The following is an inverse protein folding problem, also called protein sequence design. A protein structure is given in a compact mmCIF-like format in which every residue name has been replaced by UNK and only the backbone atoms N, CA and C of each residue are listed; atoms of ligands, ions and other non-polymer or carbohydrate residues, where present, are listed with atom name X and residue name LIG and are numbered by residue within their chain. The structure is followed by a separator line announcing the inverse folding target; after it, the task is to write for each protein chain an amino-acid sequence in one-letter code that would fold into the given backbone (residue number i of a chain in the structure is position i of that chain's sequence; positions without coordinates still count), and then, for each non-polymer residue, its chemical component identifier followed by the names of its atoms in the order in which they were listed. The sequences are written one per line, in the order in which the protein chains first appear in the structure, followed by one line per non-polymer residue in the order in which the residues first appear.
data_IF_269264195478
#
_entry.id   IF_269264195478
#
_cell.length_a   1.000
_cell.length_b   1.000
_cell.length_c   1.000
_cell.angle_alpha   90.00
_cell.angle_beta   90.00
_cell.angle_gamma   90.00
#
_symmetry.space_group_name_H-M   'P 1'
#
loop_
_entity.id
_entity.type
_entity.pdbx_description
1 polymer ?
#
# COMPACT_ATOMS: atom_id res chain seq x y z
N UNK A 1 -38.01 -7.56 1.81
CA UNK A 1 -38.34 -7.37 3.22
C UNK A 1 -38.51 -8.84 4.38
N UNK A 2 -38.54 -9.95 4.12
CA UNK A 2 -37.81 -11.20 4.88
C UNK A 2 -36.80 -10.82 5.16
N UNK A 3 -35.54 -11.19 4.59
CA UNK A 3 -33.99 -10.82 4.35
C UNK A 3 -33.46 -9.69 5.19
N UNK A 4 -34.36 -8.79 5.49
CA UNK A 4 -34.12 -8.06 6.62
C UNK A 4 -35.01 -8.23 8.40
N UNK A 5 -36.32 -8.53 8.02
CA UNK A 5 -36.21 -9.48 9.34
C UNK A 5 -35.56 -10.51 10.05
N UNK A 6 -35.00 -11.33 9.01
CA UNK A 6 -34.27 -12.03 9.34
C UNK A 6 -33.05 -11.73 10.32
N UNK A 7 -32.43 -10.67 9.63
CA UNK A 7 -31.17 -10.06 10.13
C UNK A 7 -31.06 -9.65 11.87
N UNK A 8 -32.54 -8.63 11.56
CA UNK A 8 -33.03 -8.23 13.03
C UNK A 8 -33.25 -9.22 13.86
N UNK A 9 -33.79 -10.39 13.78
CA UNK A 9 -33.53 -11.24 14.34
C UNK A 9 -32.68 -12.14 15.03
N UNK A 10 -32.10 -12.17 14.12
CA UNK A 10 -30.03 -12.60 14.38
C UNK A 10 -29.17 -11.49 15.82
N UNK A 11 -29.74 -10.05 15.31
CA UNK A 11 -29.32 -8.85 15.93
C UNK A 11 -29.89 -8.76 17.39
N UNK A 12 -31.03 -9.38 17.14
CA UNK A 12 -32.44 -9.03 18.70
C UNK A 12 -31.72 -10.11 19.69
N UNK A 13 -31.41 -11.66 18.75
CA UNK A 13 -30.65 -12.69 19.71
C UNK A 13 -29.53 -12.27 20.44
N UNK A 14 -28.54 -11.69 19.64
CA UNK A 14 -27.01 -11.71 20.21
C UNK A 14 -27.47 -10.68 21.44
N UNK A 15 -28.25 -9.66 20.84
CA UNK A 15 -28.57 -8.26 22.05
C UNK A 15 -28.94 -9.60 23.37
N UNK A 16 -29.69 -10.11 23.24
CA UNK A 16 -30.51 -10.56 24.68
C UNK A 16 -29.59 -11.34 25.02
N UNK A 17 -28.79 -12.33 24.35
CA UNK A 17 -27.74 -13.34 25.26
C UNK A 17 -26.70 -12.59 26.13
N UNK A 18 -26.24 -11.24 25.05
CA UNK A 18 -24.93 -10.53 25.82
C UNK A 18 -25.44 -10.00 27.33
N UNK A 19 -26.86 -9.43 27.15
CA UNK A 19 -27.42 -8.99 28.35
C UNK A 19 -27.69 -9.91 29.48
N UNK A 20 -27.79 -11.00 29.13
CA UNK A 20 -27.68 -12.36 29.89
C UNK A 20 -26.64 -12.77 31.08
N UNK A 21 -25.20 -12.29 30.10
CA UNK A 21 -24.41 -12.59 30.36
C UNK A 21 -23.75 -11.25 31.01
N UNK A 22 -24.32 -10.29 31.47
CA UNK A 22 -24.38 -9.01 31.97
C UNK A 22 -22.88 -8.34 31.51
N UNK A 23 -22.85 -8.05 29.73
CA UNK A 23 -21.74 -7.35 29.01
C UNK A 23 -22.16 -6.44 28.22
N UNK A 24 -21.53 -5.25 28.34
CA UNK A 24 -21.44 -4.12 27.55
C UNK A 24 -20.68 -4.85 26.36
N UNK A 25 -21.21 -3.65 24.84
CA UNK A 25 -21.24 -4.21 24.23
C UNK A 25 -19.66 -4.63 23.35
N UNK A 26 -18.50 -3.01 24.57
CA UNK A 26 -17.22 -3.18 24.38
C UNK A 26 -16.77 -4.55 24.63
N UNK A 27 -17.43 -5.23 25.76
CA UNK A 27 -16.76 -6.51 26.53
C UNK A 27 -16.81 -7.29 25.89
N UNK A 28 -18.14 -7.90 25.15
CA UNK A 28 -18.40 -8.61 23.71
C UNK A 28 -17.47 -8.02 22.78
N UNK A 29 -17.49 -7.24 22.16
CA UNK A 29 -16.36 -6.94 21.38
C UNK A 29 -14.63 -7.48 21.44
N UNK A 30 -14.67 -6.77 22.71
CA UNK A 30 -13.12 -7.40 22.90
C UNK A 30 -12.39 -8.89 23.14
N UNK A 31 -13.57 -9.63 23.69
CA UNK A 31 -13.51 -11.08 24.04
C UNK A 31 -13.10 -11.98 22.69
N UNK A 32 -14.00 -11.45 21.37
CA UNK A 32 -14.39 -11.77 20.31
C UNK A 32 -13.67 -11.34 18.94
N UNK A 33 -12.70 -10.18 19.59
CA UNK A 33 -11.65 -8.97 18.99
C UNK A 33 -11.89 -8.52 17.55
N UNK A 34 -13.33 -7.85 17.73
CA UNK A 34 -13.81 -7.41 16.71
C UNK A 34 -13.87 -5.77 17.34
N UNK A 35 -14.90 -4.65 16.46
CA UNK A 35 -14.54 -3.00 16.95
C UNK A 35 -16.08 -3.21 17.83
N UNK A 36 -16.14 -2.77 18.59
CA UNK A 36 -17.71 -1.79 19.38
C UNK A 36 -18.61 -1.78 18.10
N UNK A 37 -18.27 -0.89 17.49
CA UNK A 37 -18.98 -0.68 16.49
C UNK A 37 -19.68 -1.86 15.74
N UNK A 38 -19.04 -3.03 15.29
CA UNK A 38 -19.49 -3.81 14.44
C UNK A 38 -20.65 -5.12 15.41
N UNK A 39 -20.25 -5.06 16.49
CA UNK A 39 -21.46 -5.41 17.76
C UNK A 39 -22.70 -4.72 17.61
N UNK A 40 -22.47 -3.42 17.72
CA UNK A 40 -23.56 -1.92 17.44
C UNK A 40 -24.60 -2.44 16.49
N UNK A 41 -23.48 -2.61 14.96
CA UNK A 41 -24.35 -2.89 13.75
C UNK A 41 -25.16 -4.00 13.51
N UNK A 42 -24.21 -5.18 14.19
CA UNK A 42 -25.11 -6.43 14.24
C UNK A 42 -26.46 -6.50 15.08
N UNK A 43 -26.53 -6.02 15.99
CA UNK A 43 -27.35 -6.11 17.36
C UNK A 43 -28.99 -5.38 16.82
N UNK A 44 -28.22 -4.30 15.95
CA UNK A 44 -29.21 -3.25 15.02
C UNK A 44 -29.67 -3.53 13.49
N UNK A 45 -29.51 -5.15 13.53
CA UNK A 45 -30.25 -5.78 12.30
C UNK A 45 -29.49 -4.98 11.25
N UNK A 46 -28.31 -3.85 11.01
CA UNK A 46 -27.51 -2.95 10.06
C UNK A 46 -26.45 -3.73 9.16
N UNK A 47 -26.27 -5.04 9.82
CA UNK A 47 -24.95 -6.55 9.38
C UNK A 47 -25.29 -7.57 9.99
N UNK A 48 -24.67 -8.84 9.72
CA UNK A 48 -24.47 -9.87 10.02
C UNK A 48 -23.27 -10.21 10.50
N UNK A 49 -22.98 -11.30 11.94
CA UNK A 49 -21.14 -11.35 12.15
C UNK A 49 -20.79 -12.10 10.63
N UNK A 50 -19.05 -12.10 10.10
CA UNK A 50 -18.90 -12.71 9.18
C UNK A 50 -18.59 -14.41 9.69
N UNK A 51 -18.83 -15.56 8.86
CA UNK A 51 -18.94 -16.61 8.98
C UNK A 51 -17.42 -17.11 9.92
N UNK A 52 -16.68 -16.84 10.00
CA UNK A 52 -15.48 -16.85 10.67
C UNK A 52 -15.30 -16.13 12.41
N UNK A 53 -16.84 -15.35 12.56
CA UNK A 53 -16.91 -14.97 13.63
C UNK A 53 -17.96 -15.86 14.27
N UNK A 54 -18.61 -16.79 13.66
CA UNK A 54 -19.88 -17.66 14.64
C UNK A 54 -19.39 -18.75 15.35
N UNK A 55 -18.88 -19.61 15.43
CA UNK A 55 -17.92 -19.99 16.18
C UNK A 55 -17.71 -19.27 17.50
N UNK A 56 -16.66 -18.55 17.45
CA UNK A 56 -16.60 -17.33 18.63
C UNK A 56 -17.34 -16.66 19.09
N UNK A 57 -18.22 -16.47 19.17
CA UNK A 57 -19.52 -15.85 19.04
C UNK A 57 -20.25 -16.98 19.80
N UNK A 58 -21.00 -17.62 19.27
CA UNK A 58 -21.40 -19.04 20.02
C UNK A 58 -21.04 -19.53 21.06
N UNK A 59 -19.73 -19.55 21.19
CA UNK A 59 -18.68 -20.01 22.42
C UNK A 59 -18.85 -19.40 23.42
N UNK A 60 -18.80 -17.53 23.25
CA UNK A 60 -18.82 -16.91 23.95
C UNK A 60 -20.17 -16.14 24.40
N UNK A 61 -21.35 -16.66 23.67
CA UNK A 61 -22.54 -16.12 24.19
C UNK A 61 -23.25 -17.87 24.75
N UNK A 62 -22.42 -19.02 24.70
CA UNK A 62 -22.88 -20.13 24.98
C UNK A 62 -24.57 -20.78 24.46
N UNK A 63 -24.39 -20.76 23.00
CA UNK A 63 -25.70 -21.17 21.87
C UNK A 63 -24.79 -21.90 21.15
N UNK A 64 -25.27 -22.41 20.39
CA UNK A 64 -25.00 -23.19 19.13
C UNK A 64 -24.87 -22.29 18.00
N UNK A 65 -24.15 -22.54 16.74
CA UNK A 65 -24.02 -21.94 15.63
C UNK A 65 -25.40 -21.76 14.90
N UNK A 66 -26.45 -22.85 14.90
CA UNK A 66 -27.56 -22.48 14.76
C UNK A 66 -28.53 -22.00 15.05
N UNK A 67 -28.73 -22.13 16.63
CA UNK A 67 -29.56 -20.88 17.22
C UNK A 67 -29.22 -19.67 17.29
N UNK A 68 -27.74 -19.37 16.58
CA UNK A 68 -27.09 -17.97 16.69
C UNK A 68 -27.81 -17.62 15.35
N UNK A 69 -27.96 -18.82 14.47
CA UNK A 69 -28.00 -18.61 12.66
C UNK A 69 -29.45 -18.10 12.60
N UNK A 70 -30.92 -19.00 13.60
CA UNK A 70 -31.85 -18.99 13.58
C UNK A 70 -32.74 -17.67 14.58
N UNK A 71 -31.93 -16.95 15.40
CA UNK A 71 -32.24 -16.13 15.76
C UNK A 71 -32.85 -16.41 16.98
N UNK A 72 -33.22 -17.72 17.77
CA UNK A 72 -33.71 -18.40 18.58
C UNK A 72 -33.14 -19.18 19.63
N UNK A 73 -33.75 -19.42 20.61
CA UNK A 73 -33.51 -20.92 21.55
C UNK A 73 -34.62 -21.78 21.16
N UNK A 74 -33.70 -23.08 21.29
CA UNK A 74 -34.47 -24.41 20.99
C UNK A 74 -35.14 -24.12 21.88
N UNK A 75 -36.63 -24.80 22.21
CA UNK A 75 -37.35 -24.52 22.73
C UNK A 75 -37.43 -26.19 22.84
N UNK A 76 -36.66 -27.17 24.24
CA UNK A 76 -36.97 -28.16 24.06
C UNK A 76 -38.47 -29.33 24.59
N UNK A 77 -38.69 -29.85 23.35
CA UNK A 77 -39.74 -30.41 23.47
C UNK A 77 -39.06 -32.02 23.58
N UNK A 78 -39.84 -32.66 24.51
CA UNK A 78 -39.15 -33.75 24.92
C UNK A 78 -38.62 -35.22 23.73
N UNK A 79 -37.41 -35.04 23.89
CA UNK A 79 -36.57 -36.28 24.14
C UNK A 79 -36.50 -37.90 22.74
N UNK A 80 -37.40 -37.13 21.72
CA UNK A 80 -37.64 -38.60 20.64
C UNK A 80 -37.00 -37.96 19.37
N UNK A 81 -36.35 -36.64 19.09
CA UNK A 81 -36.52 -35.96 17.65
C UNK A 81 -34.39 -35.55 17.87
N UNK A 82 -33.57 -36.24 18.70
CA UNK A 82 -32.41 -35.56 18.64
C UNK A 82 -31.38 -35.93 17.44
N UNK A 83 -31.70 -36.90 16.59
CA UNK A 83 -30.73 -37.34 15.51
C UNK A 83 -31.10 -36.86 14.43
N UNK A 84 -32.06 -35.98 14.11
CA UNK A 84 -31.80 -34.89 12.85
C UNK A 84 -31.43 -34.13 12.79
N UNK A 85 -31.83 -33.47 14.21
CA UNK A 85 -30.98 -31.88 14.59
C UNK A 85 -29.78 -31.61 15.12
N UNK A 86 -29.16 -32.91 15.42
CA UNK A 86 -27.84 -33.19 15.80
C UNK A 86 -27.27 -33.05 14.23
N UNK A 87 -27.85 -33.59 13.69
CA UNK A 87 -27.12 -33.86 12.23
C UNK A 87 -27.25 -32.91 11.53
N UNK A 88 -28.39 -31.64 11.25
CA UNK A 88 -28.30 -30.84 11.07
C UNK A 88 -27.24 -29.53 11.53
N UNK A 89 -26.92 -29.21 12.63
CA UNK A 89 -25.87 -28.85 13.50
C UNK A 89 -24.43 -29.70 12.66
N UNK A 90 -24.40 -30.52 12.83
CA UNK A 90 -23.13 -31.10 12.28
C UNK A 90 -22.98 -31.00 10.87
N UNK A 91 -24.03 -31.01 9.87
CA UNK A 91 -24.00 -30.68 8.50
C UNK A 91 -23.19 -28.93 8.56
N UNK A 92 -24.30 -28.04 9.45
CA UNK A 92 -24.00 -26.51 9.26
C UNK A 92 -22.33 -26.73 10.04
N UNK A 93 -21.89 -26.96 11.14
CA UNK A 93 -20.62 -27.16 11.53
C UNK A 93 -19.39 -27.27 10.57
N UNK A 94 -19.65 -28.85 9.74
CA UNK A 94 -18.79 -29.02 8.43
C UNK A 94 -18.76 -28.09 7.41
N UNK A 95 -19.86 -27.56 6.95
CA UNK A 95 -20.11 -26.44 6.08
C UNK A 95 -19.13 -25.03 6.63
N UNK A 96 -19.10 -24.97 7.97
CA UNK A 96 -18.32 -23.60 8.46
C UNK A 96 -17.06 -24.50 8.95
N UNK A 97 -16.52 -25.74 9.23
CA UNK A 97 -15.07 -25.88 9.25
C UNK A 97 -14.65 -26.05 7.44
N UNK A 98 -15.55 -26.41 7.05
CA UNK A 98 -14.64 -26.61 5.24
C UNK A 98 -14.91 -24.93 4.54
N UNK A 99 -16.25 -24.42 5.08
CA UNK A 99 -15.49 -22.53 4.52
C UNK A 99 -13.89 -21.96 5.40
N UNK A 100 -14.24 -22.36 6.75
CA UNK A 100 -12.70 -22.05 7.52
C UNK A 100 -11.54 -22.36 6.61
N UNK A 101 -11.81 -23.86 6.30
CA UNK A 101 -10.21 -24.20 6.34
C UNK A 101 -9.91 -24.17 4.63
N UNK A 102 -10.65 -23.95 3.78
CA UNK A 102 -10.69 -23.49 1.90
C UNK A 102 -9.59 -21.88 2.37
N UNK A 103 -10.91 -21.30 2.92
CA UNK A 103 -10.18 -19.48 3.78
C UNK A 103 -8.66 -19.37 3.80
N UNK A 104 -8.05 -20.34 5.32
CA UNK A 104 -7.26 -20.60 5.36
C UNK A 104 -5.91 -21.15 4.04
N UNK A 105 -6.55 -21.87 3.66
CA UNK A 105 -5.61 -22.40 2.12
C UNK A 105 -5.47 -21.39 1.22
N UNK A 106 -6.40 -20.42 1.04
CA UNK A 106 -6.25 -19.75 0.25
C UNK A 106 -5.36 -18.55 0.66
N UNK A 107 -5.54 -18.36 2.27
CA UNK A 107 -4.58 -17.31 2.87
C UNK A 107 -3.33 -17.97 2.66
N UNK A 108 -2.87 -19.46 2.80
CA UNK A 108 -1.42 -19.88 2.74
C UNK A 108 -1.14 -19.46 1.40
N UNK A 109 -1.52 -20.01 0.24
CA UNK A 109 -1.14 -19.60 -0.60
C UNK A 109 -0.77 -18.42 -1.18
N UNK A 110 -2.11 -17.62 -0.94
CA UNK A 110 -1.67 -16.03 -1.09
C UNK A 110 -0.75 -15.23 -0.12
N UNK A 111 -0.39 -16.18 0.79
CA UNK A 111 0.83 -15.81 1.61
C UNK A 111 2.26 -16.02 0.77
N UNK A 112 2.46 -17.39 0.99
CA UNK A 112 3.58 -17.86 -0.20
C UNK A 112 3.91 -16.57 -1.63
N UNK A 113 2.07 -16.80 -1.96
CA UNK A 113 3.04 -16.03 -3.37
C UNK A 113 3.45 -14.70 -3.08
N UNK A 114 2.78 -14.14 -2.02
CA UNK A 114 3.15 -12.83 -1.59
C UNK A 114 4.71 -12.13 -1.18
N UNK A 115 4.93 -13.60 -0.44
CA UNK A 115 6.35 -13.51 0.13
C UNK A 115 7.26 -13.57 -1.22
N UNK A 116 7.40 -14.85 -1.88
CA UNK A 116 7.92 -14.77 -3.09
C UNK A 116 8.20 -13.65 -4.07
N UNK A 117 6.84 -13.12 -4.17
CA UNK A 117 7.35 -11.71 -5.31
C UNK A 117 8.30 -10.35 -4.83
N UNK A 118 8.32 -10.95 -2.72
CA UNK A 118 9.40 -10.02 -1.98
C UNK A 118 10.56 -10.12 -2.25
N UNK A 119 10.51 -11.63 -2.14
CA UNK A 119 11.84 -12.10 -2.38
C UNK A 119 12.42 -12.11 -3.49
N UNK A 120 12.06 -12.09 -4.98
CA UNK A 120 12.32 -11.97 -6.18
C UNK A 120 12.53 -10.70 -6.19
N UNK A 121 11.58 -9.18 -5.79
CA UNK A 121 12.12 -8.29 -6.38
C UNK A 121 13.13 -7.77 -5.73
N UNK A 122 13.77 -8.35 -3.90
CA UNK A 122 15.29 -7.91 -3.45
C UNK A 122 16.06 -8.59 -4.20
N UNK A 123 15.53 -10.02 -5.07
CA UNK A 123 17.18 -10.68 -5.67
C UNK A 123 17.39 -9.88 -6.94
N UNK A 124 16.22 -9.56 -7.57
CA UNK A 124 16.40 -8.40 -8.56
C UNK A 124 16.90 -7.28 -8.46
N UNK A 125 16.80 -6.54 -7.71
CA UNK A 125 16.91 -5.48 -7.00
C UNK A 125 18.94 -5.25 -6.40
N UNK A 126 19.50 -6.76 -5.81
CA UNK A 126 20.52 -7.24 -5.38
C UNK A 126 21.51 -7.26 -6.93
N UNK A 127 20.53 -8.28 -7.94
CA UNK A 127 21.43 -8.21 -8.92
C UNK A 127 21.84 -6.99 -9.62
N UNK A 128 20.55 -6.19 -9.81
CA UNK A 128 20.65 -4.86 -10.81
C UNK A 128 22.11 -4.27 -9.81
N UNK A 129 22.13 -4.35 -8.53
CA UNK A 129 23.23 -3.46 -7.81
C UNK A 129 24.89 -4.05 -7.97
N UNK A 130 25.08 -5.57 -8.15
CA UNK A 130 26.18 -6.23 -8.91
C UNK A 130 25.91 -5.57 -10.14
N UNK A 131 25.19 -5.55 -11.25
CA UNK A 131 25.47 -5.55 -12.58
C UNK A 131 25.61 -3.85 -12.76
N UNK A 132 25.23 -3.21 -11.86
CA UNK A 132 25.01 -1.41 -12.15
C UNK A 132 26.91 -0.96 -12.24
N UNK A 133 27.85 -1.50 -11.92
CA UNK A 133 29.15 -1.08 -11.43
C UNK A 133 29.95 -1.78 -13.71
N UNK A 134 28.73 -2.83 -14.43
CA UNK A 134 29.23 -3.57 -15.09
C UNK A 134 28.70 -2.98 -16.60
N UNK A 135 27.97 -2.35 -16.54
CA UNK A 135 27.33 -1.85 -18.17
C UNK A 135 26.94 -0.32 -17.73
N UNK A 136 28.30 0.41 -18.46
CA UNK A 136 27.95 1.62 -18.38
C UNK A 136 26.84 2.08 -19.81
N UNK A 137 26.38 2.84 -19.59
CA UNK A 137 25.60 4.24 -20.64
C UNK A 137 24.04 3.92 -20.91
N UNK A 138 23.43 2.79 -20.44
CA UNK A 138 22.28 2.27 -20.74
C UNK A 138 20.80 2.79 -19.73
N UNK A 139 21.05 4.33 -19.72
CA UNK A 139 19.91 5.12 -18.70
C UNK A 139 18.39 4.24 -18.65
N UNK A 140 18.17 4.38 -19.80
CA UNK A 140 16.61 4.03 -20.10
C UNK A 140 16.45 2.83 -19.48
N UNK A 141 17.65 1.76 -19.67
CA UNK A 141 17.32 0.11 -19.40
C UNK A 141 17.15 -0.17 -17.89
N UNK A 142 18.12 1.43 -17.40
CA UNK A 142 18.09 1.13 -15.37
C UNK A 142 17.20 1.21 -15.36
N UNK A 143 16.34 2.65 -15.67
CA UNK A 143 15.03 3.49 -15.44
C UNK A 143 14.08 1.97 -15.85
N UNK A 144 13.70 1.02 -17.10
CA UNK A 144 13.10 -0.18 -16.86
C UNK A 144 13.03 -1.05 -16.06
N UNK A 145 14.53 -1.65 -15.78
CA UNK A 145 14.52 -2.71 -15.08
C UNK A 145 14.13 -1.91 -13.07
N UNK A 146 14.26 -0.98 -13.17
CA UNK A 146 14.04 -0.35 -11.35
C UNK A 146 12.67 -0.11 -11.70
N UNK A 147 11.52 -0.15 -12.49
CA UNK A 147 10.45 0.09 -12.74
C UNK A 147 9.70 -1.61 -12.53
N UNK A 148 10.11 -2.64 -13.68
CA UNK A 148 10.18 -4.04 -13.27
C UNK A 148 10.38 -4.43 -11.71
N UNK A 149 11.10 -4.24 -11.06
CA UNK A 149 11.45 -4.16 -9.86
C UNK A 149 10.57 -4.04 -8.45
N UNK A 150 10.31 -2.88 -8.85
CA UNK A 150 9.22 -2.24 -8.37
C UNK A 150 8.00 -2.52 -8.71
N UNK A 151 7.03 -2.65 -9.83
CA UNK A 151 6.17 -3.82 -10.30
C UNK A 151 6.08 -4.73 -9.20
N UNK A 152 7.17 -5.75 -9.58
CA UNK A 152 7.08 -7.48 -8.49
C UNK A 152 6.80 -6.57 -7.33
N UNK A 153 7.39 -5.72 -6.18
CA UNK A 153 7.40 -5.27 -4.92
C UNK A 153 5.70 -4.94 -4.86
N UNK A 154 5.39 -3.92 -5.55
CA UNK A 154 3.85 -3.55 -5.07
C UNK A 154 2.77 -4.96 -5.17
N UNK A 155 3.59 -6.05 -6.58
CA UNK A 155 2.29 -6.94 -6.33
C UNK A 155 2.25 -8.10 -4.96
N UNK A 156 3.51 -7.97 -4.55
CA UNK A 156 3.61 -8.97 -3.48
C UNK A 156 3.12 -8.31 -1.89
N UNK A 157 3.04 -6.96 -2.02
CA UNK A 157 2.14 -6.18 -1.31
C UNK A 157 0.96 -6.28 -1.53
N UNK A 158 0.52 -5.86 -2.81
CA UNK A 158 -1.05 -6.35 -2.93
C UNK A 158 -1.51 -7.48 -2.63
N UNK A 159 -0.66 -8.46 -3.02
CA UNK A 159 -1.46 -9.80 -2.54
C UNK A 159 -1.46 -10.20 -0.90
N UNK A 160 -0.49 -9.37 -0.21
CA UNK A 160 -0.38 -9.60 1.09
C UNK A 160 -1.67 -9.05 1.79
N UNK A 161 -1.27 -7.54 0.98
CA UNK A 161 -2.90 -6.78 1.58
C UNK A 161 -3.72 -7.28 1.49
N UNK A 162 -4.71 -8.35 0.34
CA UNK A 162 -5.79 -8.81 0.18
C UNK A 162 -6.02 -10.22 1.50
N UNK A 163 -5.03 -10.79 1.47
CA UNK A 163 -4.84 -11.90 2.71
C UNK A 163 -5.30 -11.27 4.38
N UNK A 164 -3.93 -10.31 4.56
CA UNK A 164 -4.01 -10.15 5.79
C UNK A 164 -4.69 -9.14 6.41
N UNK A 165 -5.25 -8.18 5.81
CA UNK A 165 -5.73 -6.63 6.42
C UNK A 165 -6.75 -6.66 6.63
N UNK A 166 -7.19 -6.96 7.97
CA UNK A 166 -9.02 -6.38 8.50
C UNK A 166 -9.10 -5.28 8.98
N UNK A 167 -7.87 -4.32 9.40
CA UNK A 167 -7.67 -3.37 10.28
C UNK A 167 -7.74 -1.85 9.28
N UNK A 168 -8.34 -0.76 9.64
CA UNK A 168 -7.71 0.10 8.76
C UNK A 168 -6.60 0.90 9.04
N UNK A 169 -6.11 0.67 10.20
CA UNK A 169 -4.76 1.85 10.91
C UNK A 169 -3.86 0.83 10.48
N UNK A 170 -3.89 -0.83 10.38
CA UNK A 170 -2.27 -1.36 10.14
C UNK A 170 -2.41 -0.95 8.61
N UNK A 171 -3.45 -0.84 7.79
CA UNK A 171 -3.09 -0.43 6.62
C UNK A 171 -2.31 0.76 6.15
N UNK A 172 -2.46 1.61 6.91
CA UNK A 172 -1.65 3.12 6.85
C UNK A 172 -0.22 3.03 7.69
N UNK A 173 -0.15 2.49 7.73
CA UNK A 173 1.35 2.03 8.91
C UNK A 173 1.99 1.32 7.63
N UNK A 174 1.21 0.04 6.95
CA UNK A 174 2.14 -0.96 6.10
C UNK A 174 2.45 0.24 4.60
N UNK A 175 1.38 0.82 4.42
CA UNK A 175 1.19 1.75 3.20
C UNK A 175 2.74 2.60 3.47
N UNK A 176 2.77 3.50 4.75
CA UNK A 176 4.17 4.04 4.98
C UNK A 176 5.54 3.03 4.62
N UNK A 177 4.95 1.70 5.45
CA UNK A 177 6.46 0.72 5.20
C UNK A 177 7.09 0.49 3.47
N UNK A 178 5.35 0.10 2.70
CA UNK A 178 6.27 0.26 1.24
C UNK A 178 6.49 1.48 0.65
N UNK A 179 5.81 2.57 0.87
CA UNK A 179 6.64 3.53 0.12
C UNK A 179 8.20 4.08 1.08
N UNK A 180 8.33 3.66 2.15
CA UNK A 180 9.94 3.32 2.18
C UNK A 180 10.80 2.60 1.60
N UNK A 181 10.42 1.68 1.40
CA UNK A 181 11.35 0.45 0.55
C UNK A 181 11.35 0.66 -0.52
N UNK A 182 9.47 1.46 -1.61
CA UNK A 182 10.47 1.67 -2.80
C UNK A 182 11.57 3.18 -2.69
N UNK A 183 10.86 3.86 -1.68
CA UNK A 183 11.94 5.08 -1.67
C UNK A 183 13.75 4.81 -1.44
N UNK A 184 13.64 3.66 -0.70
CA UNK A 184 15.10 3.20 -0.66
C UNK A 184 15.67 2.92 -1.77
N UNK A 185 15.02 1.71 -3.10
CA UNK A 185 15.10 1.20 -4.57
C UNK A 185 15.37 2.58 -5.18
N UNK A 186 14.85 3.67 -5.32
CA UNK A 186 14.16 4.85 -5.53
C UNK A 186 16.30 5.42 -5.13
N UNK A 187 16.25 6.00 -4.32
CA UNK A 187 17.21 6.89 -3.43
C UNK A 187 18.62 5.98 -4.12
N UNK A 188 18.86 4.47 -4.02
CA UNK A 188 20.03 3.96 -4.19
C UNK A 188 19.98 3.86 -6.22
N UNK A 189 19.31 3.39 -6.83
CA UNK A 189 19.10 4.31 -8.12
C UNK A 189 19.59 5.54 -8.94
N UNK A 190 19.05 6.45 -7.42
CA UNK A 190 18.93 8.06 -7.88
C UNK A 190 20.87 7.60 -7.64
N UNK A 191 21.54 7.41 -6.70
CA UNK A 191 22.52 7.43 -6.23
C UNK A 191 23.24 6.58 -7.28
N UNK A 192 23.43 6.02 -7.63
CA UNK A 192 23.93 5.73 -8.85
C UNK A 192 24.10 6.05 -10.15
N UNK A 193 23.07 6.49 -10.63
CA UNK A 193 22.77 6.91 -12.10
C UNK A 193 23.81 8.67 -12.16
N UNK A 194 23.09 9.38 -10.13
CA UNK A 194 24.00 10.90 -10.62
C UNK A 194 25.92 10.65 -10.35
N UNK A 195 25.86 9.98 -9.44
CA UNK A 195 27.45 9.90 -8.65
C UNK A 195 28.44 8.46 -9.29
N UNK A 196 27.72 7.16 -9.53
CA UNK A 196 29.01 6.34 -9.34
C UNK A 196 28.85 5.72 -10.93
N UNK A 197 28.00 5.67 -11.73
CA UNK A 197 28.27 5.94 -13.35
C UNK A 197 29.01 7.19 -13.78
N UNK A 198 28.99 8.27 -13.03
CA UNK A 198 30.26 8.88 -14.18
C UNK A 198 31.74 9.14 -13.65
N UNK A 199 32.51 8.38 -14.98
CA UNK A 199 34.02 8.46 -14.42
C UNK A 199 34.80 9.21 -15.06
N UNK A 200 34.05 10.05 -15.54
CA UNK A 200 34.89 11.12 -16.00
C UNK A 200 35.03 12.27 -15.55
N UNK A 201 36.34 13.13 -14.64
CA UNK A 201 36.07 14.56 -13.66
C UNK A 201 35.88 15.44 -14.59
N UNK A 202 34.89 16.26 -13.85
CA UNK A 202 34.62 17.27 -14.62
C UNK A 202 34.94 18.63 -13.42
N UNK A 203 34.95 19.81 -13.83
CA UNK A 203 35.27 20.59 -12.78
C UNK A 203 35.00 22.12 -13.27
N UNK A 204 34.26 22.21 -14.58
CA UNK A 204 33.40 23.23 -15.14
C UNK A 204 32.20 24.05 -14.51
N UNK A 205 32.11 24.83 -14.28
CA UNK A 205 30.49 24.90 -14.13
C UNK A 205 29.87 26.20 -14.75
N UNK A 206 28.46 26.34 -14.56
CA UNK A 206 27.26 27.23 -15.15
C UNK A 206 26.37 27.69 -14.43
N UNK A 207 26.94 28.78 -14.20
CA UNK A 207 25.80 30.18 -12.87
C UNK A 207 25.21 30.44 -13.91
N UNK A 208 25.24 30.97 -15.34
CA UNK A 208 24.27 31.41 -15.80
C UNK A 208 22.90 31.07 -16.62
N UNK A 209 21.89 31.25 -16.11
CA UNK A 209 20.24 30.56 -16.26
C UNK A 209 20.01 30.39 -18.12
N UNK A 210 20.16 29.37 -18.25
CA UNK A 210 19.39 29.31 -19.63
C UNK A 210 20.62 28.90 -20.62
N UNK A 211 21.89 28.89 -20.29
CA UNK A 211 23.17 28.91 -21.02
C UNK A 211 23.13 27.39 -21.66
N UNK A 212 22.93 26.02 -20.56
CA UNK A 212 23.09 24.72 -21.32
C UNK A 212 21.68 25.09 -22.13
N UNK A 213 20.59 24.68 -21.64
CA UNK A 213 19.82 24.52 -22.33
C UNK A 213 19.57 25.13 -23.25
N UNK A 214 20.21 26.57 -23.68
CA UNK A 214 20.35 26.96 -25.33
C UNK A 214 21.05 26.52 -26.31
N UNK A 215 22.21 25.88 -25.48
CA UNK A 215 23.57 25.15 -26.35
C UNK A 215 23.03 23.82 -27.01
N UNK A 216 22.26 22.85 -25.81
CA UNK A 216 21.69 22.24 -26.49
C UNK A 216 20.67 21.75 -27.50
N UNK A 217 19.93 23.16 -27.35
CA UNK A 217 18.94 23.49 -28.41
C UNK A 217 19.56 23.66 -29.69
N UNK A 218 20.51 24.58 -29.68
CA UNK A 218 21.16 25.23 -31.10
C UNK A 218 21.78 23.99 -31.34
N UNK A 219 22.33 22.99 -31.07
CA UNK A 219 23.04 21.72 -31.29
C UNK A 219 22.68 21.21 -32.11
N UNK A 220 20.79 20.84 -32.32
CA UNK A 220 19.91 19.98 -33.06
C UNK A 220 20.34 18.86 -33.17
N UNK A 221 21.02 18.40 -32.24
CA UNK A 221 21.14 16.40 -32.04
C UNK A 221 19.82 16.39 -30.98
N UNK A 222 19.02 15.32 -31.76
CA UNK A 222 17.81 14.88 -30.93
C UNK A 222 17.78 14.26 -29.64
N UNK A 223 19.06 13.34 -29.75
CA UNK A 223 19.45 12.65 -28.72
C UNK A 223 20.14 13.01 -27.39
N UNK A 224 21.00 14.49 -27.71
CA UNK A 224 21.43 15.50 -26.39
C UNK A 224 20.71 16.20 -25.68
N UNK A 225 19.48 16.55 -26.85
CA UNK A 225 17.71 17.21 -26.40
C UNK A 225 17.66 16.24 -25.40
N UNK A 226 16.85 14.99 -25.85
CA UNK A 226 16.57 14.03 -24.97
C UNK A 226 16.80 13.83 -23.84
N UNK A 227 18.05 13.50 -23.60
CA UNK A 227 19.32 13.18 -22.41
C UNK A 227 19.45 14.51 -21.53
N UNK A 228 19.83 15.37 -22.21
CA UNK A 228 20.11 16.80 -21.02
C UNK A 228 18.81 17.43 -20.41
N UNK A 229 18.03 17.36 -22.02
CA UNK A 229 16.92 18.45 -21.21
C UNK A 229 15.76 17.35 -20.41
N UNK A 230 15.41 16.15 -21.05
CA UNK A 230 14.22 15.90 -20.94
C UNK A 230 14.29 14.35 -19.35
N UNK A 231 16.09 13.94 -19.94
CA UNK A 231 16.27 13.69 -18.48
C UNK A 231 16.34 14.01 -16.77
N UNK A 232 16.85 15.60 -16.95
CA UNK A 232 16.64 15.83 -16.26
C UNK A 232 15.51 16.38 -15.49
N UNK A 233 14.59 16.78 -16.54
CA UNK A 233 13.42 17.06 -16.15
C UNK A 233 12.29 15.81 -15.29
N UNK A 234 12.67 14.77 -15.78
CA UNK A 234 12.00 13.26 -15.91
C UNK A 234 12.71 12.73 -14.31
N UNK A 235 13.81 12.88 -14.54
CA UNK A 235 14.14 11.91 -13.13
C UNK A 235 14.17 12.10 -11.52
N UNK A 236 13.68 13.23 -11.22
CA UNK A 236 13.74 13.72 -9.73
C UNK A 236 12.00 13.74 -9.50
N UNK A 237 10.97 13.37 -10.75
CA UNK A 237 9.46 13.11 -10.39
C UNK A 237 9.40 12.33 -9.48
N UNK A 238 9.80 10.90 -9.76
CA UNK A 238 9.52 10.05 -8.37
C UNK A 238 9.67 10.56 -7.39
N UNK A 239 11.03 10.94 -6.77
CA UNK A 239 11.41 12.21 -5.39
C UNK A 239 9.60 12.80 -4.89
N UNK A 240 9.23 13.63 -6.24
CA UNK A 240 8.18 14.09 -5.70
C UNK A 240 6.74 13.78 -5.34
N UNK A 241 6.68 12.36 -5.91
CA UNK A 241 5.58 11.42 -5.32
C UNK A 241 6.08 11.24 -3.78
N UNK A 242 7.37 10.84 -3.54
CA UNK A 242 7.47 10.85 -2.00
C UNK A 242 7.16 11.88 -1.06
N UNK A 243 8.28 13.25 -1.62
CA UNK A 243 7.89 14.15 -0.86
C UNK A 243 6.20 13.98 -0.25
N UNK A 244 5.61 14.05 -1.44
CA UNK A 244 3.98 14.01 -0.72
C UNK A 244 3.29 12.66 0.10
N UNK A 245 3.53 11.97 -0.21
CA UNK A 245 2.69 10.95 -0.12
C UNK A 245 3.73 9.96 1.28
N UNK A 246 5.15 10.05 1.22
CA UNK A 246 5.95 9.68 2.46
C UNK A 246 6.50 10.74 3.59
N UNK A 247 7.04 11.55 3.22
CA UNK A 247 7.26 12.99 4.43
C UNK A 247 5.64 13.91 4.16
N UNK A 248 5.20 14.07 3.29
CA UNK A 248 3.93 14.47 3.68
C UNK A 248 3.78 16.20 3.56
N UNK A 249 5.04 16.48 2.62
CA UNK A 249 5.35 17.94 1.99
C UNK A 249 4.43 18.86 1.00
N UNK A 250 2.88 19.19 2.25
CA UNK A 250 1.64 19.13 0.85
C UNK A 250 1.25 20.90 0.66
N UNK A 251 2.13 21.65 1.42
CA UNK A 251 2.36 22.97 1.40
C UNK A 251 2.77 23.36 -0.10
N UNK A 252 2.67 24.12 -0.83
CA UNK A 252 3.49 24.37 -2.29
C UNK A 252 4.87 25.23 -1.99
N UNK A 253 4.94 26.18 -0.82
CA UNK A 253 5.98 26.99 -0.73
C UNK A 253 7.02 26.24 0.04
N UNK A 254 6.84 25.53 0.71
CA UNK A 254 7.32 24.12 1.49
C UNK A 254 8.16 23.07 0.55
N UNK A 255 7.39 22.65 -0.29
CA UNK A 255 7.59 21.52 -0.84
C UNK A 255 8.53 22.37 -2.37
N UNK A 256 8.74 23.45 -2.60
CA UNK A 256 8.87 23.83 -3.81
C UNK A 256 10.54 24.27 -3.25
N UNK A 257 10.83 24.64 -2.11
CA UNK A 257 11.95 25.41 -1.05
C UNK A 257 12.36 23.70 -0.88
N UNK A 258 12.02 22.56 -0.84
CA UNK A 258 12.55 21.32 -0.22
C UNK A 258 12.92 20.94 -1.81
N UNK A 259 12.27 20.85 -2.14
CA UNK A 259 12.70 20.28 -3.93
C UNK A 259 14.37 21.28 -4.58
N UNK A 260 13.88 22.77 -4.43
CA UNK A 260 15.28 23.79 -4.80
C UNK A 260 16.40 23.02 -3.93
N UNK A 261 16.20 22.87 -2.79
CA UNK A 261 16.97 22.50 -1.94
C UNK A 261 18.15 20.93 -2.28
N UNK A 262 16.90 20.20 -1.88
CA UNK A 262 17.67 18.83 -2.27
C UNK A 262 18.25 18.87 -3.52
N UNK A 263 17.80 19.41 -4.99
CA UNK A 263 18.52 19.71 -5.93
C UNK A 263 19.97 20.59 -6.24
N UNK A 264 19.31 21.20 -5.84
CA UNK A 264 20.84 22.36 -5.07
C UNK A 264 22.12 21.66 -4.29
N UNK A 265 21.70 21.14 -3.24
CA UNK A 265 22.63 20.29 -2.59
C UNK A 265 23.37 18.84 -3.70
N UNK A 266 22.67 18.56 -4.00
CA UNK A 266 23.10 17.32 -5.12
C UNK A 266 24.23 17.68 -6.11
N UNK A 267 23.53 19.14 -6.73
CA UNK A 267 25.06 19.46 -7.87
C UNK A 267 25.77 19.95 -7.02
N UNK A 268 25.70 20.48 -5.66
CA UNK A 268 26.98 21.03 -4.77
C UNK A 268 27.75 20.22 -5.01
N UNK A 269 27.12 18.78 -4.00
CA UNK A 269 27.67 17.18 -3.62
C UNK A 269 28.99 17.23 -5.24
N UNK A 270 28.04 16.92 -6.51
CA UNK A 270 28.82 16.80 -7.63
C UNK A 270 29.78 17.36 -8.26
N UNK A 271 29.72 18.50 -8.10
CA UNK A 271 30.69 19.74 -7.96
C UNK A 271 32.07 19.07 -6.82
N UNK A 272 31.53 19.29 -5.62
CA UNK A 272 32.65 18.98 -5.18
C UNK A 272 33.30 17.51 -4.74
N UNK A 273 32.85 16.66 -5.56
CA UNK A 273 33.25 14.87 -5.45
C UNK A 273 33.16 15.11 -7.42
N UNK A 274 33.50 16.13 -7.82
CA UNK A 274 34.11 16.41 -9.41
C UNK A 274 33.52 15.17 -10.13
N UNK A 275 32.31 14.71 -10.32
CA UNK A 275 31.92 13.54 -10.65
C UNK A 275 30.40 14.72 -11.29
N UNK A 276 30.21 15.78 -12.18
CA UNK A 276 29.44 16.34 -12.53
C UNK A 276 29.91 18.03 -12.55
N UNK A 277 29.60 18.61 -13.46
CA UNK A 277 29.67 19.93 -13.45
C UNK A 277 28.56 20.61 -12.62
N UNK A 278 28.23 21.60 -11.93
CA UNK A 278 27.64 22.29 -11.07
C UNK A 278 26.60 23.17 -12.70
N UNK A 279 25.49 23.01 -12.59
CA UNK A 279 24.51 23.62 -13.73
C UNK A 279 23.12 24.14 -13.14
N UNK A 280 23.51 25.25 -13.01
CA UNK A 280 22.22 25.48 -13.00
C UNK A 280 21.00 25.79 -13.64
N UNK A 281 21.04 25.22 -15.03
CA UNK A 281 20.26 24.66 -15.47
C UNK A 281 19.17 23.39 -15.79
N UNK A 282 20.19 22.21 -14.53
CA UNK A 282 19.92 21.33 -13.96
C UNK A 282 18.90 21.54 -12.92
N UNK A 283 19.08 22.26 -12.46
CA UNK A 283 18.49 22.67 -10.93
C UNK A 283 17.25 23.07 -11.50
N UNK A 284 17.23 24.29 -12.50
CA UNK A 284 16.53 24.53 -12.83
C UNK A 284 15.10 23.03 -13.56
N UNK A 285 15.99 22.64 -14.60
CA UNK A 285 14.87 21.49 -14.95
C UNK A 285 14.40 20.40 -14.22
N UNK A 286 15.14 20.35 -12.97
CA UNK A 286 14.70 19.04 -11.94
C UNK A 286 13.75 19.60 -11.52
N UNK A 287 13.71 21.17 -10.88
CA UNK A 287 12.96 21.55 -9.90
C UNK A 287 11.34 21.87 -10.97
N UNK A 288 11.61 22.20 -11.94
CA UNK A 288 10.45 22.23 -13.18
C UNK A 288 9.71 20.98 -13.34
N UNK A 289 10.38 20.03 -13.31
CA UNK A 289 9.98 18.50 -13.22
C UNK A 289 8.94 18.28 -11.88
N UNK A 290 9.62 18.28 -11.08
CA UNK A 290 9.03 17.92 -9.86
C UNK A 290 7.69 18.77 -9.22
N UNK A 291 7.76 20.29 -9.40
CA UNK A 291 6.83 21.18 -9.56
C UNK A 291 5.58 20.69 -10.55
N UNK A 292 5.83 20.57 -11.65
CA UNK A 292 4.57 19.80 -12.41
C UNK A 292 4.30 18.43 -12.20
N UNK A 293 4.85 17.76 -11.66
CA UNK A 293 4.10 16.60 -11.15
C UNK A 293 3.49 16.79 -9.92
N UNK A 294 3.96 17.84 -8.76
CA UNK A 294 2.83 18.31 -7.84
C UNK A 294 1.86 18.41 -8.19
N UNK A 295 1.81 19.79 -9.42
CA UNK A 295 0.94 20.24 -9.63
C UNK A 295 -0.62 18.82 -10.02
N UNK A 296 0.08 18.27 -11.04
CA UNK A 296 -0.87 17.36 -11.74
C UNK A 296 -1.13 16.57 -10.52
N UNK A 297 -0.45 16.07 -9.90
CA UNK A 297 -0.60 15.03 -8.73
C UNK A 297 -1.63 14.99 -7.52
N UNK A 298 -1.50 16.78 -7.69
CA UNK A 298 -2.19 17.48 -6.58
C UNK A 298 -3.96 17.22 -7.26
N UNK A 299 -4.16 17.83 -8.33
CA UNK A 299 -5.28 17.53 -8.89
C UNK A 299 -6.52 16.15 -9.02
N UNK A 300 -4.98 15.45 -9.36
CA UNK A 300 -5.49 13.87 -9.30
C UNK A 300 -6.30 13.61 -8.22
N UNK A 301 -5.57 13.53 -6.45
CA UNK A 301 -5.44 13.41 -5.47
C UNK A 301 -7.04 14.03 -5.35
N UNK A 302 -7.23 15.17 -5.63
CA UNK A 302 -8.51 16.21 -4.98
C UNK A 302 -9.73 15.61 -5.69
N UNK A 303 -9.80 14.85 -6.82
CA UNK A 303 -10.83 14.72 -7.46
C UNK A 303 -10.97 13.29 -7.14
N UNK A 304 -10.13 12.35 -6.60
CA UNK A 304 -10.21 10.78 -5.69
C UNK A 304 -11.20 11.50 -4.58
N UNK A 305 -10.01 12.28 -3.78
CA UNK A 305 -10.61 13.12 -2.55
C UNK A 305 -12.67 12.79 -2.90
N UNK A 306 -13.08 13.87 -3.26
CA UNK A 306 -14.38 14.10 -3.75
C UNK A 306 -15.16 12.92 -4.29
N UNK A 307 -14.85 11.96 -4.50
CA UNK A 307 -14.90 10.60 -5.27
C UNK A 307 -15.36 9.41 -3.84
N UNK A 308 -14.77 9.49 -3.16
CA UNK A 308 -15.18 8.86 -2.08
C UNK A 308 -15.66 9.60 -0.73
N UNK A 309 -15.85 10.97 -0.76
CA UNK A 309 -17.12 11.32 0.20
C UNK A 309 -18.52 11.17 -0.38
#
# INVERSE_FOLDING_TARGET
MERTMEKEKIGKYIRKKRIEKGMTQQQLAEKIQVTEKAVSRWETGRGVPDISLLEPLAEELHVSVTELLNGEERVQEEAVHDTKAHMADIDITNVIEYVQENRKEKYNTGFKIGIGCLVVSLVLFLLYLREAYRFQGNYFGTMIRMTVISGIFLLGEMVLERCYLVKLEERRKRKKAVLAVLFIYYAVMLMNLTFLERTQTVTDYNIVPFRTIGTVLLSGNVYTIVINIFGNFFIFMPLQFFLIELFEIRKIKQNFLVCFTITFVIEIVQYIFKVGMLDVDDILLCVAGMMSFYYFYGKYRGKNKKRGM
#
